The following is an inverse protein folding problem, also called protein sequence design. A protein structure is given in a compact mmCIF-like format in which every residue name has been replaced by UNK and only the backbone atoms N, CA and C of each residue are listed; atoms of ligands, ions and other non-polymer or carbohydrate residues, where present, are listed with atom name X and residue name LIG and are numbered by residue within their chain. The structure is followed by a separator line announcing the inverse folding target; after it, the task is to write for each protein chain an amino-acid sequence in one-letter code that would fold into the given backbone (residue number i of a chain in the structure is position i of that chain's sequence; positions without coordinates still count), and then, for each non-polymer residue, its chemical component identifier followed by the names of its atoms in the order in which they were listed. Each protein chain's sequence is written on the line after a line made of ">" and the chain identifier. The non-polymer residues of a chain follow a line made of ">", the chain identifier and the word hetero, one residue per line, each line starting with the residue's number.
data_IF_645679383938
#
_entry.id   IF_645679383938
#
_cell.length_a   1.000
_cell.length_b   1.000
_cell.length_c   1.000
_cell.angle_alpha   90.00
_cell.angle_beta   90.00
_cell.angle_gamma   90.00
#
_symmetry.space_group_name_H-M   'P 1'
#
loop_
_entity.id
_entity.type
_entity.pdbx_description
1 polymer ?
#
# COMPACT_ATOMS: atom_id res chain seq x y z
N UNK A 1 -15.73 -0.88 8.20
CA UNK A 1 -15.13 -1.48 6.69
C UNK A 1 -15.61 -1.19 5.52
N UNK A 2 -14.59 -1.00 4.15
CA UNK A 2 -14.76 -0.69 2.93
C UNK A 2 -13.76 -2.05 2.48
N UNK A 3 -14.76 -2.32 1.23
CA UNK A 3 -13.49 -2.96 -0.13
C UNK A 3 -14.57 -2.97 -1.01
N UNK A 4 -13.41 -2.89 -1.83
CA UNK A 4 -13.51 -2.47 -3.68
C UNK A 4 -13.00 -3.80 -4.34
N UNK A 5 -13.22 -4.22 -5.76
CA UNK A 5 -12.42 -4.91 -6.71
C UNK A 5 -12.40 -4.53 -7.93
N UNK A 6 -11.48 -4.79 -8.05
CA UNK A 6 -10.77 -3.61 -9.36
C UNK A 6 -10.50 -4.89 -10.83
N UNK A 7 -11.21 -5.00 -12.01
CA UNK A 7 -11.17 -5.97 -12.99
C UNK A 7 -10.24 -5.23 -13.92
N UNK A 8 -9.89 -4.30 -13.76
CA UNK A 8 -8.98 -3.46 -14.88
C UNK A 8 -8.03 -4.26 -15.88
N UNK A 9 -7.00 -5.57 -14.44
CA UNK A 9 -6.56 -6.03 -15.06
C UNK A 9 -6.83 -7.48 -15.64
N UNK A 10 -8.12 -7.22 -16.13
CA UNK A 10 -8.66 -9.16 -16.36
C UNK A 10 -8.57 -9.09 -17.92
N UNK A 11 -8.50 -7.91 -18.82
CA UNK A 11 -8.15 -7.70 -20.16
C UNK A 11 -6.76 -8.26 -20.63
N UNK A 12 -5.90 -8.62 -19.59
CA UNK A 12 -4.25 -8.86 -20.26
C UNK A 12 -4.40 -10.76 -20.34
N UNK A 13 -3.22 -11.13 -20.81
CA UNK A 13 -3.27 -12.59 -21.55
C UNK A 13 -3.40 -13.34 -20.01
N UNK A 14 -2.76 -13.01 -18.65
CA UNK A 14 -2.84 -13.81 -17.92
C UNK A 14 -3.45 -12.82 -16.88
N UNK A 15 -4.75 -12.80 -16.39
CA UNK A 15 -5.56 -12.20 -16.16
C UNK A 15 -5.46 -11.53 -14.43
N UNK A 16 -5.25 -10.71 -13.76
CA UNK A 16 -5.39 -10.58 -12.52
C UNK A 16 -6.69 -9.66 -12.13
N UNK A 17 -7.32 -10.38 -10.72
CA UNK A 17 -7.86 -9.81 -10.42
C UNK A 17 -7.45 -8.97 -9.06
N UNK A 18 -7.93 -8.01 -8.55
CA UNK A 18 -7.48 -6.61 -7.23
C UNK A 18 -8.70 -6.92 -6.35
N UNK A 19 -8.71 -7.20 -5.15
CA UNK A 19 -9.47 -6.82 -4.76
C UNK A 19 -8.66 -6.34 -3.29
N UNK A 20 -9.02 -5.18 -3.11
CA UNK A 20 -8.51 -4.10 -1.34
C UNK A 20 -9.87 -3.88 -0.41
N UNK A 21 -9.38 -4.05 0.79
CA UNK A 21 -10.13 -3.87 1.60
C UNK A 21 -9.49 -2.92 2.63
N UNK A 22 -10.20 -1.82 3.31
CA UNK A 22 -9.83 -0.71 4.26
C UNK A 22 -10.38 -1.18 5.73
N UNK A 23 -9.72 -1.24 6.44
CA UNK A 23 -10.11 -1.55 8.05
C UNK A 23 -9.93 -0.36 8.97
N UNK A 24 -10.88 1.17 9.11
CA UNK A 24 -10.72 1.99 9.78
C UNK A 24 -10.97 1.44 11.71
N UNK A 25 -10.04 1.60 12.77
CA UNK A 25 -10.45 1.10 14.07
C UNK A 25 -10.13 2.58 14.85
N UNK A 26 -11.14 3.16 14.74
CA UNK A 26 -11.39 4.75 15.31
C UNK A 26 -10.83 4.98 16.43
N UNK A 27 -11.34 3.89 17.28
CA UNK A 27 -10.83 3.71 18.82
C UNK A 27 -9.09 3.82 18.98
N UNK A 28 -8.48 3.30 18.10
CA UNK A 28 -7.46 3.25 18.30
C UNK A 28 -6.40 4.21 17.27
N UNK A 29 -7.49 5.04 15.95
CA UNK A 29 -6.60 5.75 15.28
C UNK A 29 -5.28 5.41 14.23
N UNK A 30 -6.49 4.06 13.89
CA UNK A 30 -5.51 2.80 13.14
C UNK A 30 -6.19 2.52 11.76
N UNK A 31 -5.99 2.19 10.63
CA UNK A 31 -6.05 2.47 9.41
C UNK A 31 -5.55 0.61 8.37
N UNK A 32 -6.02 -0.22 8.73
CA UNK A 32 -5.28 -0.99 7.67
C UNK A 32 -5.96 -1.27 6.79
N UNK A 33 -4.67 -1.82 5.62
CA UNK A 33 -5.00 -1.84 4.09
C UNK A 33 -4.64 -3.34 3.68
N UNK A 34 -5.68 -4.18 3.09
CA UNK A 34 -5.08 -4.99 2.23
C UNK A 34 -5.83 -5.57 1.00
N UNK A 35 -4.61 -5.76 0.75
CA UNK A 35 -4.80 -6.30 -0.93
C UNK A 35 -4.36 -7.55 -1.48
N UNK A 36 -5.68 -7.96 -2.34
CA UNK A 36 -5.62 -9.46 -2.49
C UNK A 36 -5.59 -9.31 -4.05
N UNK A 37 -4.97 -9.96 -4.88
CA UNK A 37 -4.46 -10.00 -6.33
C UNK A 37 -4.45 -11.69 -6.19
N UNK A 38 -5.75 -12.17 -7.22
CA UNK A 38 -5.89 -13.29 -7.51
C UNK A 38 -6.00 -13.69 -8.77
N UNK A 39 -5.56 -15.00 -9.80
CA UNK A 39 -5.97 -15.09 -11.04
C UNK A 39 -7.41 -15.56 -11.15
N UNK A 40 -8.35 -15.02 -11.81
CA UNK A 40 -9.70 -15.76 -12.08
C UNK A 40 -9.30 -17.42 -13.12
N UNK A 41 -8.34 -17.22 -13.62
CA UNK A 41 -8.04 -18.35 -14.29
C UNK A 41 -6.98 -19.73 -13.32
N UNK A 42 -7.05 -21.04 -13.96
CA UNK A 42 -5.97 -21.77 -13.43
C UNK A 42 -4.89 -21.69 -14.23
N UNK A 43 -3.84 -22.17 -13.42
CA UNK A 43 -2.63 -21.49 -13.68
C UNK A 43 -1.56 -20.98 -12.95
N UNK A 44 -0.53 -21.25 -13.48
CA UNK A 44 0.43 -20.90 -12.39
C UNK A 44 1.32 -19.75 -13.53
N UNK A 45 1.09 -18.67 -13.60
CA UNK A 45 2.07 -17.68 -14.28
C UNK A 45 2.84 -16.94 -13.14
N UNK A 46 3.84 -16.55 -13.77
CA UNK A 46 4.85 -15.29 -12.82
C UNK A 46 3.96 -14.24 -13.12
N UNK A 47 3.88 -13.25 -12.43
CA UNK A 47 3.32 -11.48 -12.68
C UNK A 47 4.70 -11.03 -12.11
N UNK A 48 4.63 -9.74 -12.40
CA UNK A 48 5.49 -8.79 -12.06
C UNK A 48 4.68 -7.56 -11.03
N UNK A 49 3.99 -7.46 -10.12
CA UNK A 49 3.29 -6.61 -9.71
C UNK A 49 3.95 -5.19 -8.80
N UNK A 50 3.42 -4.09 -8.74
CA UNK A 50 4.22 -3.03 -7.77
C UNK A 50 3.10 -1.86 -7.24
N UNK A 51 3.41 -1.70 -6.18
CA UNK A 51 2.28 -0.85 -5.43
C UNK A 51 3.38 0.32 -4.97
N UNK A 52 2.63 1.23 -5.17
CA UNK A 52 2.84 2.67 -4.86
C UNK A 52 1.95 3.34 -4.00
N UNK A 53 2.25 4.03 -2.72
CA UNK A 53 2.08 4.49 -1.81
C UNK A 53 2.00 6.12 -1.45
N UNK A 54 1.11 6.53 -1.88
CA UNK A 54 1.66 8.36 -2.94
C UNK A 54 1.35 8.91 -1.50
N UNK A 55 2.08 9.74 -0.82
CA UNK A 55 1.87 10.99 0.49
C UNK A 55 1.39 12.37 -0.13
N UNK A 56 0.64 13.23 0.83
CA UNK A 56 0.67 14.33 0.59
C UNK A 56 2.08 15.24 0.37
N UNK A 57 2.26 16.32 -0.26
CA UNK A 57 4.04 16.82 -0.31
C UNK A 57 4.21 17.15 0.69
N UNK A 58 3.23 17.45 1.61
CA UNK A 58 4.14 18.17 2.99
C UNK A 58 4.37 16.76 4.09
N UNK A 59 4.54 15.70 3.72
CA UNK A 59 4.72 14.75 4.45
C UNK A 59 6.27 14.46 4.29
N UNK A 60 7.10 13.46 5.37
CA UNK A 60 8.14 13.26 5.49
C UNK A 60 8.12 11.85 6.04
N UNK A 61 9.45 11.60 5.19
CA UNK A 61 8.93 9.85 5.65
C UNK A 61 10.79 9.29 5.69
N UNK A 62 10.79 8.71 6.72
CA UNK A 62 11.68 8.15 7.70
C UNK A 62 11.66 6.35 7.74
N UNK A 63 12.80 5.78 7.46
CA UNK A 63 12.49 4.23 7.46
C UNK A 63 13.27 4.17 8.64
N UNK A 64 12.49 3.00 9.26
CA UNK A 64 12.51 2.57 10.58
C UNK A 64 12.43 0.79 10.64
N UNK A 65 12.78 0.21 11.70
CA UNK A 65 12.85 -1.19 11.70
C UNK A 65 11.01 -1.27 11.80
N UNK A 66 10.52 -2.60 10.17
CA UNK A 66 9.38 -3.06 10.26
C UNK A 66 8.59 -2.20 9.88
N UNK A 67 8.81 -0.75 9.29
CA UNK A 67 8.12 0.29 8.90
C UNK A 67 8.55 1.54 8.42
N UNK A 68 7.80 2.20 8.17
CA UNK A 68 8.10 3.92 7.92
C UNK A 68 7.55 5.16 8.94
N UNK A 69 8.35 6.15 9.47
CA UNK A 69 7.89 7.13 10.45
C UNK A 69 7.54 7.85 9.51
N UNK A 70 6.12 8.47 9.22
CA UNK A 70 5.36 9.48 8.72
C UNK A 70 5.32 10.67 9.35
N UNK A 71 6.07 12.31 8.72
CA UNK A 71 5.88 13.41 9.85
C UNK A 71 4.89 14.06 8.93
N UNK A 72 3.71 14.54 9.03
CA UNK A 72 3.09 16.11 8.38
C UNK A 72 3.62 16.96 9.61
N UNK A 73 2.58 18.53 9.08
CA UNK A 73 2.97 19.55 10.31
C UNK A 73 2.36 19.57 11.25
N UNK A 74 1.06 18.81 11.64
CA UNK A 74 0.46 18.50 12.34
C UNK A 74 -0.11 17.03 13.48
N UNK A 75 0.85 16.78 12.69
CA UNK A 75 0.68 14.80 13.01
C UNK A 75 1.62 13.85 12.91
N UNK A 76 1.57 12.78 13.78
CA UNK A 76 3.13 11.85 13.57
C UNK A 76 2.02 10.16 13.04
N UNK A 77 2.79 9.74 12.05
CA UNK A 77 2.11 8.48 11.95
C UNK A 77 3.14 7.43 11.88
N UNK A 78 2.46 6.36 11.90
CA UNK A 78 3.54 4.87 12.23
C UNK A 78 2.88 3.99 10.84
N UNK A 79 4.04 3.97 9.93
CA UNK A 79 3.18 2.95 8.47
C UNK A 79 4.06 1.48 9.25
N UNK A 80 3.03 0.92 9.50
CA UNK A 80 3.53 -0.73 10.16
C UNK A 80 3.25 -1.61 8.62
N UNK A 81 4.48 -1.92 8.25
CA UNK A 81 4.77 -2.66 6.59
C UNK A 81 5.65 -1.89 5.83
N UNK A 82 5.00 -2.04 4.21
CA UNK A 82 4.15 -3.36 3.91
C UNK A 82 4.62 -4.89 3.90
N UNK A 83 3.99 -5.89 4.13
CA UNK A 83 4.29 -6.88 4.01
C UNK A 83 3.17 -7.92 2.85
N UNK A 84 4.45 -8.69 2.70
CA UNK A 84 3.59 -9.03 1.22
C UNK A 84 3.59 -11.03 2.14
N UNK A 85 2.74 -11.99 1.19
CA UNK A 85 2.81 -13.09 1.53
C UNK A 85 1.96 -13.70 0.26
N UNK A 86 2.99 -14.49 -0.17
CA UNK A 86 2.49 -15.71 -1.60
C UNK A 86 2.19 -16.65 -1.23
N UNK A 87 0.72 -17.24 -1.45
CA UNK A 87 0.17 -18.62 -1.37
C UNK A 87 0.19 -18.84 0.09
N UNK A 88 0.07 -17.62 1.04
CA UNK A 88 0.16 -17.65 2.76
C UNK A 88 1.37 -17.84 3.15
N UNK A 89 2.28 -17.63 2.24
CA UNK A 89 3.87 -17.62 2.69
C UNK A 89 4.30 -16.29 2.71
N UNK A 90 5.20 -15.71 3.91
CA UNK A 90 5.71 -14.77 3.94
C UNK A 90 6.84 -14.64 2.74
N UNK A 91 7.06 -13.62 2.16
CA UNK A 91 7.95 -13.04 1.21
C UNK A 91 8.48 -11.97 1.45
N UNK A 92 10.35 -12.21 1.29
CA UNK A 92 11.01 -11.13 1.39
C UNK A 92 10.57 -9.80 0.28
N UNK A 93 10.55 -8.19 0.82
CA UNK A 93 10.16 -7.34 0.16
C UNK A 93 11.68 -6.38 0.35
N UNK A 94 11.42 -5.25 -0.49
CA UNK A 94 12.63 -3.99 -0.09
C UNK A 94 11.43 -2.74 -0.68
N UNK A 95 10.92 -2.46 0.22
CA UNK A 95 10.25 -0.92 0.10
C UNK A 95 11.54 -0.17 0.03
N UNK A 96 11.03 1.00 -1.01
CA UNK A 96 12.22 2.46 -0.89
C UNK A 96 11.47 3.33 -1.17
N UNK A 97 12.19 4.34 -1.03
CA UNK A 97 11.30 5.97 -0.49
C UNK A 97 11.77 6.31 -2.08
N UNK A 98 10.65 6.74 -3.18
CA UNK A 98 11.10 7.84 -4.44
C UNK A 98 10.55 8.91 -3.78
N UNK A 99 10.63 10.11 -5.15
CA UNK A 99 9.70 11.20 -5.36
C UNK A 99 9.20 11.06 -6.55
N UNK A 100 7.98 11.65 -6.48
CA UNK A 100 7.02 11.70 -7.87
C UNK A 100 6.54 13.05 -8.10
N UNK A 101 5.50 13.21 -8.62
CA UNK A 101 4.24 14.51 -8.63
C UNK A 101 2.63 14.05 -8.34
N UNK A 102 2.36 14.82 -7.85
CA UNK A 102 0.74 14.78 -7.10
C UNK A 102 0.16 16.07 -7.82
N UNK A 103 -0.98 15.86 -8.32
CA UNK A 103 -1.85 17.23 -8.62
C UNK A 103 -2.75 16.81 -7.62
N UNK A 104 -2.91 18.18 -6.97
CA UNK A 104 -3.91 18.59 -5.29
C UNK A 104 -4.87 19.23 -6.38
N UNK A 105 -4.30 20.40 -7.21
CA UNK A 105 -5.47 20.64 -7.87
C UNK A 105 -5.48 21.01 -9.58
N UNK A 106 -6.39 20.92 -10.28
CA UNK A 106 -6.11 21.20 -11.79
C UNK A 106 -5.03 22.05 -12.00
N UNK A 107 -4.05 21.96 -12.83
CA UNK A 107 -3.15 22.52 -13.70
C UNK A 107 -2.27 22.69 -12.86
N UNK A 108 -1.72 22.37 -10.89
CA UNK A 108 -0.78 22.74 -10.21
C UNK A 108 -0.50 21.29 -9.80
N UNK A 109 1.00 21.04 -10.07
CA UNK A 109 1.89 19.63 -9.66
C UNK A 109 2.82 20.36 -8.65
N UNK A 110 2.77 19.41 -8.00
CA UNK A 110 3.62 19.33 -6.95
C UNK A 110 4.19 17.80 -6.45
N UNK A 111 5.86 18.32 -6.40
CA UNK A 111 6.42 17.38 -5.59
C UNK A 111 5.65 16.49 -4.22
N UNK A 112 6.32 15.22 -4.33
CA UNK A 112 5.65 14.13 -3.10
C UNK A 112 6.01 13.09 -2.99
N UNK A 113 6.81 12.61 -1.49
CA UNK A 113 7.14 11.09 -1.23
C UNK A 113 6.13 10.29 -1.75
N UNK A 114 6.63 8.87 -2.90
CA UNK A 114 6.12 7.96 -2.70
C UNK A 114 6.84 6.60 -2.16
N UNK A 115 6.41 5.85 -1.60
CA UNK A 115 6.85 4.57 -1.10
C UNK A 115 6.68 3.97 -2.27
N UNK A 116 7.34 3.17 -2.60
CA UNK A 116 7.59 1.75 -3.83
C UNK A 116 7.75 0.52 -3.24
N UNK A 117 7.32 -0.40 -3.52
CA UNK A 117 7.98 -2.45 -3.93
C UNK A 117 7.24 -2.72 -4.61
N UNK A 118 8.38 -3.65 -5.34
CA UNK A 118 7.81 -4.93 -5.80
C UNK A 118 7.90 -6.26 -5.50
N UNK A 119 7.29 -7.25 -5.93
CA UNK A 119 7.19 -8.14 -6.10
C UNK A 119 7.18 -9.26 -7.82
N UNK A 120 7.96 -10.29 -8.05
CA UNK A 120 7.62 -11.33 -8.74
C UNK A 120 7.41 -12.45 -8.27
N UNK A 121 6.19 -13.00 -8.82
CA UNK A 121 6.13 -14.67 -8.60
C UNK A 121 4.38 -14.81 -8.76
N UNK A 122 4.15 -16.24 -8.46
CA UNK A 122 2.71 -16.74 -9.03
C UNK A 122 1.14 -16.41 -8.12
N UNK A 123 0.99 -15.73 -8.28
CA UNK A 123 -0.42 -15.73 -7.55
C UNK A 123 -1.37 -17.07 -7.05
N UNK A 124 -1.89 -16.58 -5.62
CA UNK A 124 -2.37 -15.55 -5.27
C UNK A 124 -1.28 -14.94 -4.28
N UNK A 125 -1.72 -13.42 -4.25
CA UNK A 125 -0.88 -12.73 -3.26
C UNK A 125 -1.33 -11.71 -2.29
N UNK A 126 -0.82 -11.76 -0.81
CA UNK A 126 -1.36 -10.58 -0.33
C UNK A 126 -0.31 -9.54 0.24
N UNK A 127 -0.99 -8.45 -0.11
CA UNK A 127 -0.11 -7.34 0.46
C UNK A 127 -0.87 -6.29 1.59
N UNK A 128 -0.16 -6.17 2.40
CA UNK A 128 -1.16 -5.58 4.09
C UNK A 128 0.01 -3.99 4.78
N UNK A 129 -0.64 -2.98 4.63
CA UNK A 129 -0.15 -2.68 5.67
C UNK A 129 -0.82 -1.28 6.49
N UNK A 130 -0.27 -1.16 7.38
CA UNK A 130 -1.24 -0.52 8.53
C UNK A 130 -0.76 0.93 8.84
N UNK A 131 -1.73 1.82 8.82
CA UNK A 131 -1.17 3.60 9.41
C UNK A 131 -2.05 3.26 10.65
N UNK A 132 -1.20 4.24 12.01
CA UNK A 132 -1.26 4.06 13.32
C UNK A 132 -0.93 6.12 13.21
N UNK A 133 -2.24 6.36 14.01
CA UNK A 133 -1.99 7.94 14.50
C UNK A 133 -0.87 7.52 16.12
N UNK A 134 0.26 8.08 15.69
CA UNK A 134 0.71 8.18 17.36
C UNK A 134 1.00 9.76 18.27
N UNK A 135 -0.74 10.52 17.97
CA UNK A 135 -0.65 11.33 18.62
C UNK A 135 -1.67 10.92 19.56
N UNK A 136 -1.98 11.03 20.96
CA UNK A 136 -2.41 11.11 21.66
C UNK A 136 -4.26 11.88 21.19
N UNK A 137 -4.89 11.11 21.07
CA UNK A 137 -6.49 12.16 20.66
C UNK A 137 -6.84 12.95 22.30
N UNK A 138 -6.99 13.65 21.66
CA UNK A 138 -7.27 14.96 22.76
C UNK A 138 -9.23 14.40 22.62
N UNK A 139 -9.63 14.00 23.66
CA UNK A 139 -11.14 13.82 24.11
C UNK A 139 -11.55 15.11 24.28
#
# INVERSE_FOLDING_TARGET
>A
QAAADHDGYERFSHPVRHRRELRADWLNGSWRVTDHLFSPMSGSHPHRLEWTLTFAPHCSLQPAENGWSVVTPRQRFWLDGPRLSANGTPVAISPYLDEGTVAEQYGRARRAPFLRWSWEGSLPVEGVFTIVSLEPRSA
#
